data_IF_068326148817
#
_entry.id   IF_068326148817
#
_cell.length_a   1.000
_cell.length_b   1.000
_cell.length_c   1.000
_cell.angle_alpha   90.00
_cell.angle_beta   90.00
_cell.angle_gamma   90.00
#
_symmetry.space_group_name_H-M   'P 1'
#
loop_
_entity.id
_entity.type
_entity.pdbx_description
1 polymer ?
#
# COMPACT_ATOMS: atom_id res chain seq x y z
N UNK A 1 -28.30 -26.37 -20.22
CA UNK A 1 -28.57 -25.78 -19.29
C UNK A 1 -27.67 -25.91 -17.57
N UNK A 2 -27.88 -27.17 -17.15
CA UNK A 2 -27.52 -27.17 -15.65
C UNK A 2 -25.89 -26.89 -15.41
N UNK A 3 -25.14 -27.47 -16.53
CA UNK A 3 -23.38 -27.03 -16.44
C UNK A 3 -22.87 -25.61 -16.50
N UNK A 4 -24.12 -24.75 -16.93
CA UNK A 4 -24.30 -23.27 -17.47
C UNK A 4 -24.48 -22.53 -15.73
N UNK A 5 -25.37 -22.93 -15.14
CA UNK A 5 -25.35 -22.61 -14.11
C UNK A 5 -24.55 -22.85 -13.24
N UNK A 6 -24.17 -24.56 -12.90
CA UNK A 6 -23.11 -24.98 -11.86
C UNK A 6 -21.78 -23.97 -11.65
N UNK A 7 -21.32 -23.77 -13.52
CA UNK A 7 -20.29 -22.70 -13.88
C UNK A 7 -20.86 -21.16 -13.20
N UNK A 8 -21.87 -20.86 -13.69
CA UNK A 8 -21.97 -19.60 -12.80
C UNK A 8 -21.89 -19.56 -11.45
N UNK A 9 -22.46 -20.45 -10.72
CA UNK A 9 -22.59 -19.96 -9.13
C UNK A 9 -20.97 -20.25 -9.03
N UNK A 10 -20.52 -21.20 -9.97
CA UNK A 10 -18.28 -21.12 -8.96
C UNK A 10 -17.68 -20.21 -9.47
N UNK A 11 -18.08 -18.90 -10.60
CA UNK A 11 -17.71 -17.85 -10.78
C UNK A 11 -18.19 -16.95 -9.85
N UNK A 12 -18.90 -17.40 -9.34
CA UNK A 12 -19.95 -15.78 -8.31
C UNK A 12 -18.92 -16.54 -6.55
N UNK A 13 -19.00 -17.67 -6.50
CA UNK A 13 -18.01 -17.92 -5.28
C UNK A 13 -17.20 -17.44 -5.08
N UNK A 14 -16.20 -17.55 -6.65
CA UNK A 14 -15.11 -17.29 -6.60
C UNK A 14 -14.58 -15.88 -6.51
N UNK A 15 -15.48 -15.07 -7.58
CA UNK A 15 -15.94 -13.60 -7.15
C UNK A 15 -16.10 -12.86 -5.44
N UNK A 16 -16.55 -13.56 -4.94
CA UNK A 16 -17.20 -13.19 -3.52
C UNK A 16 -15.55 -13.63 -2.42
N UNK A 17 -15.28 -15.12 -2.80
CA UNK A 17 -13.92 -15.02 -2.03
C UNK A 17 -12.81 -14.28 -2.77
N UNK A 18 -12.73 -13.41 -3.84
CA UNK A 18 -11.31 -12.97 -4.16
C UNK A 18 -11.78 -11.33 -3.42
N UNK A 19 -12.58 -11.03 -3.43
CA UNK A 19 -13.51 -9.66 -2.86
C UNK A 19 -13.29 -9.70 -1.80
N UNK A 20 -13.25 -10.65 -0.79
CA UNK A 20 -13.36 -10.75 1.10
C UNK A 20 -11.78 -10.84 1.33
N UNK A 21 -10.84 -11.86 0.20
CA UNK A 21 -9.17 -11.46 0.22
C UNK A 21 -8.46 -10.28 -0.30
N UNK A 22 -9.49 -9.36 -1.13
CA UNK A 22 -8.49 -8.15 -1.12
C UNK A 22 -8.83 -6.97 -0.54
N UNK A 23 -10.14 -7.30 0.90
CA UNK A 23 -10.26 -6.44 1.38
C UNK A 23 -9.52 -6.66 2.61
N UNK A 24 -9.45 -7.76 2.95
CA UNK A 24 -8.42 -8.13 4.10
C UNK A 24 -6.65 -7.67 3.65
N UNK A 25 -6.40 -8.19 2.63
CA UNK A 25 -5.27 -7.70 2.13
C UNK A 25 -4.72 -6.07 2.31
N UNK A 26 -5.96 -5.55 2.02
CA UNK A 26 -5.62 -3.83 1.86
C UNK A 26 -5.87 -3.97 3.00
N UNK A 27 -6.32 -3.95 4.40
CA UNK A 27 -6.86 -3.91 5.52
C UNK A 27 -5.41 -4.34 6.19
N UNK A 28 -4.70 -5.20 6.32
CA UNK A 28 -3.14 -5.54 6.65
C UNK A 28 -2.36 -4.82 6.07
N UNK A 29 -2.21 -3.78 4.55
CA UNK A 29 -1.32 -3.14 3.82
C UNK A 29 -1.99 -1.73 5.07
N UNK A 30 -2.89 -1.47 4.89
CA UNK A 30 -2.86 -0.31 5.71
C UNK A 30 -2.50 -0.02 7.23
N UNK A 31 -2.86 -0.96 7.91
CA UNK A 31 -2.20 -1.49 9.22
C UNK A 31 -0.70 -0.97 9.46
N UNK A 32 0.35 -1.94 8.07
CA UNK A 32 1.59 -1.63 8.33
C UNK A 32 1.91 -0.22 7.66
N UNK A 33 1.36 0.11 7.02
CA UNK A 33 1.78 1.69 6.33
C UNK A 33 1.23 3.31 8.05
N UNK A 34 -0.29 2.41 8.73
CA UNK A 34 -0.21 3.15 9.76
C UNK A 34 0.86 2.66 10.93
N UNK A 35 1.41 1.81 11.15
CA UNK A 35 2.87 1.44 11.85
C UNK A 35 3.91 2.04 11.65
N UNK A 36 3.83 1.86 10.39
CA UNK A 36 5.12 3.05 9.74
C UNK A 36 5.24 4.26 10.23
N UNK A 37 4.42 5.31 10.11
CA UNK A 37 3.60 6.70 10.23
C UNK A 37 3.97 7.17 11.85
N UNK A 38 3.20 5.69 12.54
CA UNK A 38 3.23 5.63 13.62
C UNK A 38 4.72 5.81 14.54
N UNK A 39 5.59 4.98 14.17
CA UNK A 39 7.21 4.75 14.25
C UNK A 39 7.88 6.23 14.22
N UNK A 40 7.88 6.50 12.81
CA UNK A 40 8.02 7.79 12.40
C UNK A 40 7.78 9.18 13.10
N UNK A 41 6.76 9.34 13.70
CA UNK A 41 5.64 10.18 14.31
C UNK A 41 6.57 10.23 15.75
N UNK A 42 6.85 8.78 16.04
CA UNK A 42 7.51 9.12 17.61
C UNK A 42 8.72 9.18 17.76
N UNK A 43 9.50 8.88 16.63
CA UNK A 43 11.27 8.81 16.54
C UNK A 43 11.76 10.58 15.84
N UNK A 44 10.78 11.11 15.52
CA UNK A 44 10.93 12.16 14.79
C UNK A 44 10.60 13.12 15.50
N UNK A 45 9.48 12.94 16.96
CA UNK A 45 9.02 13.98 17.27
C UNK A 45 8.30 14.88 16.55
N UNK A 46 7.22 14.43 15.98
CA UNK A 46 6.96 14.90 14.92
C UNK A 46 5.21 14.83 14.56
N UNK A 47 4.33 15.79 14.24
CA UNK A 47 2.99 15.77 14.52
C UNK A 47 2.69 13.60 13.61
N UNK A 48 1.98 13.32 14.17
CA UNK A 48 1.10 12.13 13.36
C UNK A 48 0.28 12.31 12.23
N UNK A 49 0.54 11.29 11.26
CA UNK A 49 -0.03 11.04 10.30
C UNK A 49 -1.91 11.15 10.79
N UNK A 50 -2.82 11.66 10.32
CA UNK A 50 -4.26 11.53 10.64
C UNK A 50 -4.61 10.06 10.12
N UNK A 51 -4.95 8.97 10.93
CA UNK A 51 -5.34 7.71 10.23
C UNK A 51 -6.69 8.14 9.34
N UNK A 52 -7.51 8.73 9.24
CA UNK A 52 -8.29 8.77 8.22
C UNK A 52 -7.61 8.84 6.71
N UNK A 53 -6.82 9.42 6.69
CA UNK A 53 -5.64 8.91 4.82
C UNK A 53 -5.66 8.07 5.00
N UNK A 54 -5.30 7.30 5.44
CA UNK A 54 -4.54 5.62 5.30
C UNK A 54 -6.08 5.06 4.94
N UNK A 55 -7.25 5.15 5.73
CA UNK A 55 -8.47 4.43 5.57
C UNK A 55 -9.19 4.66 4.50
N UNK A 56 -9.46 5.53 4.05
CA UNK A 56 -9.72 6.70 2.90
C UNK A 56 -9.35 5.83 1.83
N UNK A 57 -8.10 5.01 1.55
CA UNK A 57 -7.68 4.49 0.52
C UNK A 57 -8.73 3.26 0.73
N UNK A 58 -9.64 2.68 1.26
CA UNK A 58 -10.53 1.71 0.89
C UNK A 58 -11.71 2.50 0.41
N UNK A 59 -12.16 3.30 -0.07
CA UNK A 59 -13.14 3.69 -0.79
C UNK A 59 -12.71 3.84 -2.24
N UNK A 60 -13.19 3.28 -3.25
CA UNK A 60 -12.61 2.90 -4.60
C UNK A 60 -11.95 3.96 -5.28
N UNK A 61 -12.85 4.92 -5.29
CA UNK A 61 -13.21 5.94 -6.47
C UNK A 61 -11.92 7.03 -5.60
N UNK A 62 -11.50 6.97 -4.44
CA UNK A 62 -10.41 7.70 -3.98
C UNK A 62 -9.43 7.07 -3.48
N UNK A 63 -9.04 5.83 -3.63
CA UNK A 63 -8.10 4.75 -3.21
C UNK A 63 -6.59 5.78 -4.06
N UNK A 64 -6.57 6.16 -5.26
CA UNK A 64 -5.64 6.22 -5.80
C UNK A 64 -5.33 7.52 -5.11
N UNK A 65 -6.25 8.62 -5.06
CA UNK A 65 -5.62 9.94 -4.09
C UNK A 65 -4.95 9.56 -2.86
N UNK A 66 -5.75 9.04 -2.00
CA UNK A 66 -5.56 8.77 -0.62
C UNK A 66 -3.97 7.66 -0.64
N UNK A 67 -3.79 7.29 -1.73
CA UNK A 67 -2.34 6.22 -1.72
C UNK A 67 -1.43 7.47 -1.64
N UNK A 68 -1.50 8.35 -3.11
CA UNK A 68 -0.44 9.14 -3.18
C UNK A 68 -0.09 9.80 -2.06
N UNK A 69 -1.19 10.89 -1.30
CA UNK A 69 -1.41 11.15 -0.21
C UNK A 69 -0.71 11.01 0.51
N UNK A 70 -1.05 9.74 0.88
CA UNK A 70 -0.09 8.75 2.20
C UNK A 70 1.36 8.86 2.17
N UNK A 71 1.70 8.25 0.43
CA UNK A 71 3.30 8.61 0.11
C UNK A 71 3.58 9.30 0.73
N UNK A 72 3.02 10.61 0.12
CA UNK A 72 3.92 12.17 0.02
C UNK A 72 4.40 12.29 2.16
N UNK A 73 2.97 11.91 2.45
CA UNK A 73 2.76 12.56 3.61
C UNK A 73 4.34 11.47 4.76
N UNK A 74 3.99 9.95 4.34
CA UNK A 74 5.16 9.00 4.61
C UNK A 74 6.79 9.71 4.31
N UNK A 75 6.81 10.32 3.19
CA UNK A 75 8.12 10.09 2.42
C UNK A 75 8.63 11.73 3.07
N UNK A 76 7.81 12.51 3.54
CA UNK A 76 8.41 13.62 4.42
C UNK A 76 8.94 13.35 5.60
N UNK A 77 8.14 11.96 6.59
CA UNK A 77 8.44 11.58 7.51
C UNK A 77 10.05 11.19 7.68
N UNK A 78 10.47 10.17 6.57
CA UNK A 78 11.45 9.39 6.09
C UNK A 78 12.52 10.51 5.62
N UNK A 79 11.78 11.13 4.85
CA UNK A 79 13.50 12.44 4.26
C UNK A 79 13.76 12.74 5.96
N UNK A 80 12.97 13.19 7.02
CA UNK A 80 13.12 13.65 7.92
C UNK A 80 14.26 12.33 9.14
N UNK A 81 13.39 11.67 8.82
CA UNK A 81 14.59 10.45 9.63
C UNK A 81 15.61 10.16 9.19
N UNK A 82 15.89 10.20 8.01
CA UNK A 82 16.84 10.55 7.34
C UNK A 82 18.55 11.50 7.07
N UNK A 83 17.49 12.51 7.59
CA UNK A 83 18.63 13.44 7.28
C UNK A 83 19.42 13.38 8.66
N UNK A 84 17.89 13.32 10.53
CA UNK A 84 18.70 13.13 11.53
C UNK A 84 19.64 12.28 12.07
N UNK A 85 19.32 10.52 11.26
CA UNK A 85 19.83 9.29 11.81
C UNK A 85 21.18 9.29 11.09
N UNK A 86 20.98 9.85 9.59
CA UNK A 86 21.71 9.51 8.87
C UNK A 86 21.86 7.72 8.06
N UNK A 87 20.61 7.36 8.82
CA UNK A 87 20.57 6.17 7.59
C UNK A 87 19.00 5.91 7.16
N UNK A 88 19.25 5.44 5.60
CA UNK A 88 18.47 5.41 4.63
C UNK A 88 17.17 4.18 4.94
N UNK A 89 15.97 4.65 5.27
CA UNK A 89 15.02 3.45 5.15
C UNK A 89 14.84 3.06 3.88
N UNK A 90 14.15 2.09 3.83
CA UNK A 90 14.22 1.17 2.27
C UNK A 90 12.40 1.44 1.65
N UNK A 91 11.75 2.49 2.29
CA UNK A 91 10.83 3.21 2.28
C UNK A 91 11.11 4.37 0.88
N UNK A 92 10.16 4.40 -0.29
CA UNK A 92 10.56 4.64 -1.18
C UNK A 92 8.40 5.52 -1.67
N UNK A 93 8.86 6.73 -1.79
CA UNK A 93 7.59 6.97 -1.80
C UNK A 93 7.22 7.03 -3.74
N UNK A 94 8.31 7.06 -4.49
CA UNK A 94 8.75 6.84 -5.80
C UNK A 94 7.85 5.62 -6.47
N UNK A 95 8.33 4.82 -5.63
CA UNK A 95 7.33 3.29 -5.90
C UNK A 95 5.67 3.14 -5.91
N UNK A 96 5.41 4.25 -5.00
CA UNK A 96 3.76 4.16 -4.67
C UNK A 96 3.44 5.23 -6.38
N UNK A 97 4.16 6.32 -6.63
CA UNK A 97 3.69 6.65 -7.91
C UNK A 97 4.06 5.71 -9.37
N UNK A 98 5.14 5.17 -8.96
CA UNK A 98 4.92 4.05 -10.38
C UNK A 98 4.10 3.26 -9.99
N UNK A 99 3.45 2.88 -9.25
CA UNK A 99 1.91 2.00 -8.96
C UNK A 99 0.96 2.55 -9.52
N UNK A 100 0.73 3.82 -8.54
CA UNK A 100 0.13 4.79 -9.24
C UNK A 100 -0.23 4.58 -11.06
N UNK A 101 0.88 4.99 -11.47
CA UNK A 101 1.15 5.41 -12.75
C UNK A 101 0.82 3.77 -13.56
N UNK A 102 1.13 2.65 -13.13
CA UNK A 102 1.02 1.16 -14.18
C UNK A 102 -0.90 1.62 -13.51
N UNK A 103 -0.95 1.55 -12.45
CA UNK A 103 -2.81 1.21 -12.47
C UNK A 103 -3.36 2.31 -13.71
N UNK A 104 -3.14 3.23 -13.46
CA UNK A 104 -3.81 4.10 -15.08
C UNK A 104 -3.43 4.00 -16.28
N UNK A 105 -2.05 3.16 -16.05
CA UNK A 105 -1.85 2.06 -17.74
C UNK A 105 -2.82 0.95 -17.48
N UNK A 106 -3.32 0.81 -16.49
CA UNK A 106 -4.42 -1.19 -16.38
C UNK A 106 -5.70 -0.56 -17.67
N UNK A 107 -6.02 0.62 -17.31
CA UNK A 107 -7.11 0.92 -18.08
C UNK A 107 -7.02 1.22 -19.53
N UNK A 108 -5.61 0.93 -19.71
CA UNK A 108 -6.18 0.69 -21.90
C UNK A 108 -5.88 -0.93 -21.53
N UNK A 109 -7.09 -1.14 -22.22
CA UNK A 109 -7.20 -2.83 -22.22
C UNK A 109 -6.11 -3.56 -23.35
N UNK A 110 -5.76 -2.96 -24.16
CA UNK A 110 -4.52 -3.67 -24.82
C UNK A 110 -2.87 -3.78 -24.01
N UNK A 111 -2.63 -3.49 -22.68
CA UNK A 111 -1.46 -3.26 -21.96
C UNK A 111 -2.38 -3.71 -20.74
N UNK A 112 -3.55 -4.17 -20.33
CA UNK A 112 -3.96 -4.18 -18.74
C UNK A 112 -3.33 -5.66 -18.14
N UNK A 113 -3.39 -6.67 -18.89
CA UNK A 113 -2.77 -7.75 -18.53
C UNK A 113 -1.32 -7.85 -17.81
N UNK A 114 -0.47 -7.37 -18.42
CA UNK A 114 1.15 -6.87 -18.33
C UNK A 114 1.01 -5.60 -17.10
N UNK A 115 0.24 -4.49 -17.25
CA UNK A 115 0.41 -3.67 -16.41
C UNK A 115 -0.11 -4.16 -14.79
N UNK A 116 -1.24 -5.23 -14.60
CA UNK A 116 -2.09 -5.72 -13.85
C UNK A 116 -0.46 -6.43 -13.06
N UNK A 117 0.20 -7.47 -13.73
CA UNK A 117 1.19 -8.19 -13.27
C UNK A 117 2.21 -7.34 -12.93
N UNK A 118 2.55 -6.11 -13.13
CA UNK A 118 3.65 -5.10 -12.66
C UNK A 118 3.11 -4.65 -11.44
N UNK A 119 2.31 -4.18 -11.61
CA UNK A 119 1.13 -3.85 -10.08
C UNK A 119 1.17 -4.24 -9.13
N UNK A 120 0.96 -5.90 -9.01
CA UNK A 120 1.22 -6.63 -8.19
C UNK A 120 2.28 -7.06 -7.91
N UNK A 121 3.68 -7.00 -8.60
CA UNK A 121 5.19 -7.04 -8.08
C UNK A 121 5.17 -5.68 -7.15
N UNK A 122 5.11 -4.67 -7.94
CA UNK A 122 5.13 -3.60 -7.38
C UNK A 122 4.46 -3.23 -6.34
N UNK A 123 3.62 -3.23 -5.38
CA UNK A 123 2.73 -3.49 -4.10
C UNK A 123 3.45 -4.47 -3.73
N UNK A 124 3.98 -5.35 -4.12
CA UNK A 124 4.27 -6.52 -2.98
C UNK A 124 5.45 -5.58 -2.62
N UNK A 125 6.53 -4.80 -3.43
CA UNK A 125 7.77 -4.13 -3.15
C UNK A 125 7.73 -3.08 -1.73
N UNK A 126 6.45 -2.01 -2.20
CA UNK A 126 5.91 -1.36 -1.40
C UNK A 126 5.21 -1.81 -0.14
N UNK A 127 4.86 -2.92 -0.08
CA UNK A 127 4.76 -3.65 1.49
C UNK A 127 5.37 -4.51 2.11
N UNK A 128 6.70 -4.58 1.33
CA UNK A 128 8.23 -5.38 2.26
C UNK A 128 8.67 -4.42 2.38
N UNK A 129 8.74 -2.96 1.90
CA UNK A 129 9.54 -1.81 2.35
C UNK A 129 9.07 -1.17 3.52
N UNK A 130 8.15 -1.29 3.62
CA UNK A 130 6.84 -0.25 4.86
C UNK A 130 7.50 -1.63 6.00
N UNK A 131 7.31 -2.56 5.86
CA UNK A 131 7.42 -3.61 6.99
C UNK A 131 8.98 -3.42 7.57
N UNK A 132 9.65 -3.31 6.70
CA UNK A 132 11.43 -3.02 6.80
C UNK A 132 11.97 -2.09 7.29
N UNK A 133 11.04 -1.15 6.48
CA UNK A 133 11.53 0.23 7.41
C UNK A 133 10.83 0.71 8.96
N UNK A 134 9.77 -0.17 8.97
CA UNK A 134 9.40 -0.60 10.35
C UNK A 134 9.65 -1.14 11.47
N UNK A 135 10.68 -2.07 11.32
CA UNK A 135 11.70 -2.78 11.63
C UNK A 135 12.59 -1.67 12.12
N UNK A 136 13.59 -1.57 11.10
CA UNK A 136 14.58 -0.81 11.09
C UNK A 136 14.49 0.36 12.25
N UNK A 137 13.52 1.62 12.15
CA UNK A 137 13.15 2.27 13.08
C UNK A 137 13.23 1.43 14.81
N UNK A 138 12.21 0.76 14.85
CA UNK A 138 11.96 -0.35 15.84
C UNK A 138 13.01 -0.89 16.95
N UNK A 139 14.53 -1.09 15.47
CA UNK A 139 15.65 -1.53 16.12
C UNK A 139 16.13 -0.34 16.71
N UNK A 140 16.05 0.64 16.28
CA UNK A 140 16.76 2.03 17.06
C UNK A 140 16.07 2.47 17.70
N UNK A 141 14.87 2.20 18.73
CA UNK A 141 14.64 2.23 19.71
C UNK A 141 15.07 1.21 20.79
N UNK A 142 15.30 -0.39 20.50
CA UNK A 142 16.29 -1.20 21.19
C UNK A 142 17.69 -0.77 21.63
N UNK A 143 18.28 0.03 20.91
CA UNK A 143 19.54 0.68 20.94
C UNK A 143 19.55 1.81 21.94
#
# INVERSE_FOLDING_TARGET
MQNIQEFTVLIQISLVALTITSIIVSGLFILSQQKLAKNLAKINNSEKIHPAWLWTQLIPIWSSIAFVVAAVKLDEHVKKYNTNYNEKLKFKASLVYWYVGFLILGLVPVINIIAGIINFFIFIIIWSNISSSSKQIQNHFKK
#
